data_IF_602976490885
#
_entry.id   IF_602976490885
#
_cell.length_a   1.000
_cell.length_b   1.000
_cell.length_c   1.000
_cell.angle_alpha   90.00
_cell.angle_beta   90.00
_cell.angle_gamma   90.00
#
_symmetry.space_group_name_H-M   'P 1'
#
loop_
_entity.id
_entity.type
_entity.pdbx_description
1 polymer ?
#
# COMPACT_ATOMS: atom_id res chain seq x y z
N UNK A 1 -19.99 26.90 -29.00
CA UNK A 1 -18.50 27.02 -29.94
C UNK A 1 -17.55 27.40 -29.00
N UNK A 2 -16.39 26.63 -28.49
CA UNK A 2 -15.47 26.58 -27.55
C UNK A 2 -13.98 27.27 -28.48
N UNK A 3 -13.53 28.37 -28.67
CA UNK A 3 -12.30 28.62 -29.55
C UNK A 3 -10.90 27.86 -28.46
N UNK A 4 -10.38 27.13 -29.33
CA UNK A 4 -8.98 26.86 -28.62
C UNK A 4 -7.73 27.63 -29.36
N UNK A 5 -7.05 28.68 -28.40
CA UNK A 5 -6.13 29.17 -28.68
C UNK A 5 -4.39 28.19 -29.08
N UNK A 6 -4.06 28.51 -29.82
CA UNK A 6 -3.36 27.21 -30.41
C UNK A 6 -1.95 28.60 -30.09
N UNK A 7 -0.82 28.41 -28.90
CA UNK A 7 0.36 28.79 -28.58
C UNK A 7 1.56 28.57 -29.06
N UNK A 8 2.09 29.33 -29.66
CA UNK A 8 3.38 28.82 -30.36
C UNK A 8 4.11 29.31 -30.09
N UNK A 9 5.76 28.44 -29.78
CA UNK A 9 7.08 28.45 -28.96
C UNK A 9 7.69 28.94 -30.38
N UNK A 10 8.58 29.98 -29.88
CA UNK A 10 9.67 30.97 -30.84
C UNK A 10 11.08 30.04 -30.25
N UNK A 11 11.53 28.96 -31.12
CA UNK A 11 12.81 28.72 -30.63
C UNK A 11 13.91 29.68 -31.77
N UNK A 12 14.77 30.32 -30.63
CA UNK A 12 15.56 31.13 -30.80
C UNK A 12 16.74 30.01 -31.85
N UNK A 13 17.65 31.00 -32.79
CA UNK A 13 18.84 30.23 -33.25
C UNK A 13 19.76 29.82 -32.41
N UNK A 14 20.64 28.44 -32.49
CA UNK A 14 21.85 28.12 -31.92
C UNK A 14 22.79 29.12 -32.55
N UNK A 15 23.90 30.13 -31.53
CA UNK A 15 24.89 30.73 -32.39
C UNK A 15 25.82 29.62 -32.61
N UNK A 16 26.63 30.55 -34.47
CA UNK A 16 27.65 29.86 -34.85
C UNK A 16 28.98 29.56 -34.17
N UNK A 17 29.67 28.52 -34.37
CA UNK A 17 31.14 28.48 -33.84
C UNK A 17 32.01 29.40 -34.32
N UNK A 18 32.89 29.71 -33.51
CA UNK A 18 33.86 30.90 -34.18
C UNK A 18 35.33 29.79 -34.23
N UNK A 19 36.25 29.77 -35.26
CA UNK A 19 36.94 29.18 -35.14
C UNK A 19 38.36 29.69 -34.25
N UNK A 20 38.84 29.24 -33.62
CA UNK A 20 40.07 29.32 -32.49
C UNK A 20 41.65 30.04 -33.37
N UNK A 21 42.46 30.69 -33.28
CA UNK A 21 43.41 31.32 -33.75
C UNK A 21 44.84 29.80 -33.66
N UNK A 22 45.60 30.33 -35.08
CA UNK A 22 46.30 28.95 -35.02
C UNK A 22 47.90 29.59 -33.83
N UNK A 23 47.93 28.48 -33.34
CA UNK A 23 48.96 28.35 -31.75
C UNK A 23 50.39 28.70 -32.50
N UNK A 24 50.94 28.84 -31.53
CA UNK A 24 52.59 28.86 -31.76
C UNK A 24 53.38 27.81 -31.93
N UNK A 25 54.36 27.68 -32.97
CA UNK A 25 55.00 26.66 -32.47
C UNK A 25 56.00 26.23 -31.18
N UNK A 26 55.12 25.19 -30.83
CA UNK A 26 55.83 24.72 -29.26
C UNK A 26 57.01 23.79 -29.61
N UNK A 27 58.12 23.93 -28.90
CA UNK A 27 59.12 23.08 -29.02
C UNK A 27 59.30 21.92 -28.43
N UNK A 28 59.62 20.84 -28.09
CA UNK A 28 59.28 19.95 -27.74
C UNK A 28 59.23 19.92 -25.78
N UNK A 29 57.91 20.09 -25.67
CA UNK A 29 57.67 20.10 -24.14
C UNK A 29 56.85 18.20 -23.92
N UNK A 30 57.58 17.37 -23.25
CA UNK A 30 56.85 16.24 -22.73
C UNK A 30 55.61 16.84 -22.11
N UNK A 31 54.49 17.00 -22.68
CA UNK A 31 53.27 17.63 -22.02
C UNK A 31 52.63 15.78 -21.61
N UNK A 32 51.69 15.78 -20.42
CA UNK A 32 51.05 14.39 -19.88
C UNK A 32 49.96 14.35 -21.15
N UNK A 33 50.00 13.00 -21.63
CA UNK A 33 48.71 12.96 -22.61
C UNK A 33 47.51 13.49 -22.29
N UNK A 34 46.91 13.86 -23.13
CA UNK A 34 45.21 14.36 -23.20
C UNK A 34 44.78 13.56 -21.91
N UNK A 35 43.74 13.53 -21.35
CA UNK A 35 43.05 12.62 -20.65
C UNK A 35 41.06 13.76 -21.12
N UNK A 36 40.53 12.56 -21.66
CA UNK A 36 39.19 13.12 -22.42
C UNK A 36 38.31 12.25 -21.10
N UNK A 37 37.50 13.02 -21.07
CA UNK A 37 36.40 12.36 -20.00
C UNK A 37 35.18 11.75 -20.93
N UNK A 38 35.48 10.54 -21.18
CA UNK A 38 34.34 10.10 -21.95
C UNK A 38 32.66 9.70 -21.10
N UNK A 39 31.83 10.83 -21.71
CA UNK A 39 30.37 10.02 -20.88
C UNK A 39 30.28 9.65 -20.74
N UNK A 40 29.93 8.50 -19.93
CA UNK A 40 29.68 7.15 -19.56
C UNK A 40 28.09 6.75 -20.39
N UNK A 41 27.67 5.66 -20.99
CA UNK A 41 26.58 5.39 -22.08
C UNK A 41 25.25 5.41 -21.13
N UNK A 42 24.62 6.77 -21.58
CA UNK A 42 23.41 6.96 -21.12
C UNK A 42 22.28 5.56 -21.09
N UNK A 43 22.56 4.57 -20.15
CA UNK A 43 21.09 3.88 -20.45
C UNK A 43 19.80 4.68 -20.19
N UNK A 44 18.48 4.68 -20.77
CA UNK A 44 17.70 5.17 -20.98
C UNK A 44 16.75 4.77 -19.46
N UNK A 45 16.71 6.38 -18.86
CA UNK A 45 16.61 6.18 -17.69
C UNK A 45 14.46 5.58 -17.81
N UNK A 46 14.54 4.07 -17.47
CA UNK A 46 13.42 3.31 -17.06
C UNK A 46 12.55 3.32 -15.50
N UNK A 47 11.45 4.62 -15.91
CA UNK A 47 11.03 4.99 -14.74
C UNK A 47 9.88 4.17 -14.01
N UNK A 48 9.88 2.73 -14.56
CA UNK A 48 8.82 1.56 -14.20
C UNK A 48 9.79 0.40 -14.04
N UNK A 49 11.07 0.44 -13.70
CA UNK A 49 11.97 -0.33 -13.45
C UNK A 49 11.73 -0.25 -11.34
N UNK A 50 11.57 0.87 -11.18
CA UNK A 50 11.43 0.74 -9.84
C UNK A 50 9.83 0.36 -9.14
N UNK A 51 10.80 -0.85 -8.43
CA UNK A 51 9.79 -1.97 -7.43
C UNK A 51 9.82 -0.93 -6.06
N UNK A 52 8.97 -0.95 -5.23
CA UNK A 52 8.91 -0.99 -4.15
C UNK A 52 9.58 -1.73 -3.44
N UNK A 53 10.21 -1.86 -2.68
CA UNK A 53 10.88 -3.43 -1.79
C UNK A 53 10.17 -3.64 -0.46
N UNK A 54 9.69 -2.26 -0.05
CA UNK A 54 8.66 -2.88 1.01
C UNK A 54 7.12 -3.12 0.80
N UNK A 55 6.86 -4.53 1.22
CA UNK A 55 6.24 -5.42 1.60
C UNK A 55 5.59 -5.49 2.77
N UNK A 56 4.13 -4.67 2.22
CA UNK A 56 3.36 -4.22 3.60
C UNK A 56 2.95 -5.58 4.17
N UNK A 57 3.28 -5.97 5.13
CA UNK A 57 2.14 -7.19 5.85
C UNK A 57 1.24 -6.83 6.33
N UNK A 58 0.53 -7.62 6.63
CA UNK A 58 -1.32 -7.25 7.35
C UNK A 58 -0.65 -7.52 8.76
N UNK A 59 -1.78 -6.15 9.37
CA UNK A 59 -1.33 -6.45 10.79
C UNK A 59 -2.93 -6.30 10.92
N UNK A 60 -2.95 -5.53 12.38
CA UNK A 60 -4.18 -5.57 13.02
C UNK A 60 -5.24 -4.85 12.53
N UNK A 61 -4.89 -3.49 11.63
CA UNK A 61 -5.46 -2.40 11.32
C UNK A 61 -6.08 -2.95 10.03
N UNK A 62 -5.49 -3.95 9.38
CA UNK A 62 -5.38 -4.36 7.57
C UNK A 62 -6.94 -5.13 7.89
N UNK A 63 -7.36 -5.82 9.28
CA UNK A 63 -8.86 -6.28 9.32
C UNK A 63 -10.13 -5.23 8.94
N UNK A 64 -9.95 -4.08 9.63
CA UNK A 64 -10.79 -3.18 9.90
C UNK A 64 -10.81 -1.83 9.02
N UNK A 65 -9.26 -1.71 8.02
CA UNK A 65 -9.20 -0.73 7.54
C UNK A 65 -8.89 -1.07 6.27
N UNK A 66 -9.17 -0.79 4.91
CA UNK A 66 -8.28 -0.85 3.93
C UNK A 66 -8.65 0.16 3.04
N UNK A 67 -7.39 0.92 2.71
CA UNK A 67 -6.73 1.38 1.92
C UNK A 67 -8.20 1.43 0.32
N UNK A 68 -8.82 2.35 0.41
CA UNK A 68 -9.68 2.52 -1.47
C UNK A 68 -8.74 2.11 -2.41
N UNK A 69 -8.99 1.54 -3.25
CA UNK A 69 -8.23 1.38 -4.64
C UNK A 69 -8.21 2.51 -5.18
N UNK A 70 -6.68 2.88 -5.84
CA UNK A 70 -6.54 3.98 -6.56
C UNK A 70 -7.03 3.76 -8.26
N UNK A 71 -7.22 5.23 -8.33
CA UNK A 71 -8.18 5.41 -9.98
C UNK A 71 -7.51 4.87 -11.06
N UNK A 72 -6.33 5.00 -11.27
CA UNK A 72 -5.19 3.94 -12.43
C UNK A 72 -5.60 2.16 -12.28
N UNK A 73 -5.45 1.58 -10.73
CA UNK A 73 -5.89 0.64 -10.35
C UNK A 73 -7.35 0.23 -10.80
N UNK A 74 -8.33 0.72 -10.25
CA UNK A 74 -9.77 0.93 -10.97
C UNK A 74 -9.81 0.64 -12.02
N UNK A 75 -9.26 1.43 -13.12
CA UNK A 75 -9.18 1.87 -14.14
C UNK A 75 -8.35 0.25 -15.46
N UNK A 76 -7.09 0.01 -14.56
CA UNK A 76 -6.39 -1.25 -14.82
C UNK A 76 -7.37 -2.58 -14.54
N UNK A 77 -8.92 -2.68 -13.60
CA UNK A 77 -9.18 -3.55 -13.11
C UNK A 77 -10.59 -3.71 -13.77
N UNK A 78 -10.65 -2.76 -15.13
CA UNK A 78 -11.92 -2.63 -15.11
C UNK A 78 -13.02 -1.46 -15.27
N UNK A 79 -12.32 -0.59 -15.31
CA UNK A 79 -13.18 0.69 -14.39
C UNK A 79 -13.76 0.52 -12.90
N UNK A 80 -14.46 1.46 -12.22
CA UNK A 80 -15.59 1.42 -11.64
C UNK A 80 -16.72 0.92 -11.55
N UNK A 81 -17.47 0.26 -12.84
CA UNK A 81 -18.88 -0.24 -12.97
C UNK A 81 -18.66 -1.75 -12.89
N UNK A 82 -17.05 -2.24 -13.64
CA UNK A 82 -16.91 -3.53 -13.37
C UNK A 82 -16.72 -3.58 -11.85
N UNK A 83 -16.01 -2.31 -10.54
CA UNK A 83 -16.09 -2.78 -9.51
C UNK A 83 -17.07 -2.76 -8.53
N UNK A 84 -17.91 -1.92 -8.97
CA UNK A 84 -19.63 -1.78 -8.34
C UNK A 84 -20.18 -2.82 -8.88
N UNK A 85 -20.32 -3.76 -10.10
CA UNK A 85 -21.06 -5.09 -10.59
C UNK A 85 -20.64 -5.99 -9.08
N UNK A 86 -19.56 -6.44 -9.18
CA UNK A 86 -18.58 -7.43 -8.07
C UNK A 86 -18.96 -6.88 -6.58
N UNK A 87 -18.94 -5.70 -6.29
CA UNK A 87 -19.27 -5.63 -4.93
C UNK A 87 -20.73 -5.55 -4.74
N UNK A 88 -21.77 -5.17 -5.66
CA UNK A 88 -23.13 -5.57 -5.65
C UNK A 88 -23.33 -7.26 -5.75
N UNK A 89 -22.71 -7.81 -6.34
CA UNK A 89 -22.90 -9.24 -6.19
C UNK A 89 -22.12 -9.96 -4.82
N UNK A 90 -20.96 -9.27 -4.42
CA UNK A 90 -20.34 -9.82 -3.43
C UNK A 90 -21.34 -9.72 -1.93
N UNK A 91 -21.74 -9.04 -1.64
CA UNK A 91 -22.93 -7.95 -0.91
C UNK A 91 -24.17 -8.91 -1.26
N UNK A 92 -24.96 -9.27 -1.85
CA UNK A 92 -25.69 -9.97 -2.41
C UNK A 92 -25.71 -11.73 -1.83
N UNK A 93 -24.57 -12.03 -2.07
CA UNK A 93 -23.80 -13.25 -1.68
C UNK A 93 -23.75 -13.75 -0.07
N UNK A 94 -23.10 -12.29 0.63
CA UNK A 94 -23.82 -12.21 1.97
C UNK A 94 -24.77 -12.43 2.56
N UNK A 95 -25.74 -11.71 1.73
CA UNK A 95 -26.95 -11.38 2.29
C UNK A 95 -27.81 -12.77 1.82
N UNK A 96 -27.45 -13.48 1.21
CA UNK A 96 -28.11 -14.85 0.67
C UNK A 96 -27.72 -15.98 2.24
N UNK A 97 -26.15 -15.59 2.45
CA UNK A 97 -25.82 -16.55 3.45
C UNK A 97 -26.71 -16.42 4.38
N UNK A 98 -26.85 -14.95 4.84
CA UNK A 98 -27.54 -14.39 6.08
C UNK A 98 -28.78 -15.21 5.90
N UNK A 99 -29.92 -15.08 5.26
CA UNK A 99 -31.14 -15.34 4.80
C UNK A 99 -31.46 -16.89 5.32
N UNK A 100 -30.38 -17.60 4.23
CA UNK A 100 -30.03 -19.08 4.84
C UNK A 100 -29.65 -19.90 5.92
N UNK A 101 -29.17 -19.13 7.04
CA UNK A 101 -28.59 -19.70 7.76
C UNK A 101 -27.38 -20.21 7.39
N UNK A 102 -26.59 -20.00 6.13
CA UNK A 102 -25.72 -20.65 5.45
C UNK A 102 -24.01 -19.77 6.70
N UNK A 103 -23.25 -20.95 6.74
CA UNK A 103 -21.92 -20.31 7.45
C UNK A 103 -21.40 -19.31 6.58
N UNK A 104 -20.89 -18.18 6.95
CA UNK A 104 -20.07 -17.01 6.42
C UNK A 104 -18.76 -17.64 5.92
N UNK A 105 -18.01 -17.76 4.65
CA UNK A 105 -16.43 -17.88 5.07
C UNK A 105 -15.67 -17.92 5.72
N UNK A 106 -15.69 -16.64 6.19
CA UNK A 106 -14.92 -15.95 7.39
C UNK A 106 -15.86 -15.98 8.44
N UNK A 107 -15.95 -17.07 9.26
CA UNK A 107 -16.32 -16.66 10.76
C UNK A 107 -15.64 -15.37 11.67
N UNK A 108 -16.16 -14.73 12.76
CA UNK A 108 -15.64 -13.66 13.37
C UNK A 108 -15.32 -14.74 14.46
N UNK A 109 -14.15 -14.53 15.30
CA UNK A 109 -14.16 -15.10 16.58
C UNK A 109 -15.21 -14.67 17.67
N UNK A 110 -15.87 -15.68 17.96
CA UNK A 110 -16.69 -15.57 19.23
C UNK A 110 -16.12 -15.99 20.26
N UNK A 111 -16.12 -15.19 21.53
CA UNK A 111 -15.70 -16.19 22.18
C UNK A 111 -16.46 -17.64 22.62
N UNK A 112 -15.45 -18.33 22.93
CA UNK A 112 -15.87 -19.91 22.82
C UNK A 112 -17.00 -19.50 24.73
N UNK A 113 -17.93 -20.07 24.94
CA UNK A 113 -18.61 -20.11 25.98
C UNK A 113 -16.97 -20.66 27.76
N UNK A 114 -17.23 -19.81 28.14
CA UNK A 114 -15.44 -20.79 28.88
C UNK A 114 -16.36 -21.78 29.65
N UNK A 115 -15.68 -22.79 29.95
CA UNK A 115 -15.68 -24.28 30.28
C UNK A 115 -16.34 -24.35 32.02
N UNK A 116 -17.61 -25.29 31.62
CA UNK A 116 -18.33 -24.94 32.79
C UNK A 116 -17.64 -25.24 34.19
N UNK A 117 -16.95 -24.96 35.11
CA UNK A 117 -16.57 -24.90 36.60
C UNK A 117 -16.80 -25.92 36.78
N UNK A 118 -15.82 -27.14 37.30
CA UNK A 118 -16.35 -27.85 38.18
C UNK A 118 -16.77 -27.54 39.68
N UNK A 119 -17.65 -28.22 40.40
CA UNK A 119 -18.11 -27.95 41.59
C UNK A 119 -16.91 -27.50 42.75
N UNK A 120 -16.01 -28.20 42.31
CA UNK A 120 -14.95 -27.28 43.41
C UNK A 120 -14.26 -26.55 43.07
N UNK A 121 -13.96 -25.95 41.49
CA UNK A 121 -13.73 -25.05 41.26
C UNK A 121 -14.83 -23.72 41.36
N UNK A 122 -16.19 -23.86 41.35
CA UNK A 122 -16.76 -23.03 41.94
C UNK A 122 -16.90 -22.34 43.39
N UNK A 123 -16.98 -23.49 44.25
CA UNK A 123 -16.55 -23.40 45.74
C UNK A 123 -15.12 -22.67 45.67
N UNK A 124 -14.19 -22.82 44.95
CA UNK A 124 -13.00 -21.32 45.11
C UNK A 124 -13.45 -20.26 44.93
N UNK A 125 -13.82 -20.23 43.62
CA UNK A 125 -14.09 -18.67 42.93
C UNK A 125 -15.55 -17.98 43.59
N UNK A 126 -16.11 -18.95 44.69
CA UNK A 126 -17.14 -17.69 45.36
C UNK A 126 -16.30 -17.68 46.51
N UNK A 127 -15.63 -18.26 47.42
CA UNK A 127 -14.85 -17.86 48.22
C UNK A 127 -14.09 -16.73 48.40
N UNK A 128 -12.88 -16.97 46.99
CA UNK A 128 -12.39 -15.84 46.23
C UNK A 128 -13.42 -14.40 46.05
N UNK A 129 -14.07 -14.53 45.25
CA UNK A 129 -15.35 -13.60 44.79
C UNK A 129 -16.20 -12.81 46.13
N UNK A 130 -16.23 -13.75 47.50
CA UNK A 130 -16.50 -12.86 48.78
C UNK A 130 -15.05 -12.29 48.99
N UNK A 131 -14.48 -12.54 49.36
CA UNK A 131 -12.86 -11.97 49.99
C UNK A 131 -12.90 -10.43 48.77
N UNK A 132 -13.62 -10.93 47.58
CA UNK A 132 -13.11 -9.01 46.48
C UNK A 132 -14.02 -8.44 47.14
N UNK A 133 -15.52 -8.57 47.53
CA UNK A 133 -16.50 -7.91 47.99
C UNK A 133 -17.36 -7.85 46.39
N UNK A 134 -17.33 -8.98 45.62
CA UNK A 134 -17.99 -8.72 44.67
C UNK A 134 -19.06 -10.34 44.81
N UNK A 135 -19.28 -11.06 46.09
CA UNK A 135 -20.24 -12.24 45.73
C UNK A 135 -21.14 -11.65 47.54
N UNK A 136 -22.14 -11.91 47.43
CA UNK A 136 -23.09 -12.35 48.87
C UNK A 136 -22.38 -13.49 49.53
N UNK A 137 -21.80 -13.39 50.70
CA UNK A 137 -21.71 -14.63 51.61
C UNK A 137 -22.84 -15.93 51.47
N UNK A 138 -22.23 -16.87 51.21
CA UNK A 138 -23.01 -17.82 51.16
C UNK A 138 -23.66 -18.28 52.71
N UNK A 139 -25.30 -18.68 52.58
CA UNK A 139 -25.92 -18.59 54.01
C UNK A 139 -25.53 -19.94 54.51
N UNK A 140 -25.18 -19.21 56.00
CA UNK A 140 -25.19 -20.35 57.34
C UNK A 140 -25.92 -21.24 57.31
N UNK A 141 -25.36 -22.38 57.26
CA UNK A 141 -26.49 -23.83 57.44
C UNK A 141 -26.42 -24.20 59.06
#
# INVERSE_FOLDING_TARGET
>A
MLLAAAAQAQQAAPPEPVDPPPAPAQGDVTTLGEVRALKPDDEPLDLYRFKNPVQIQPNRFSRTWSEPPSPEQVSMSGGYLMMGINKGLAAAAQGVNKLTGGPDQIQSATARPPPELTDDERRRAQEVCVQQGGCPAPPER
#
